data_IF_653494428182
#
_entry.id   IF_653494428182
#
_cell.length_a   1.000
_cell.length_b   1.000
_cell.length_c   1.000
_cell.angle_alpha   90.00
_cell.angle_beta   90.00
_cell.angle_gamma   90.00
#
_symmetry.space_group_name_H-M   'P 1'
#
loop_
_entity.id
_entity.type
_entity.pdbx_description
1 polymer ?
#
# COMPACT_ATOMS: atom_id res chain seq x y z
N UNK A 1 2.02 -3.18 29.88
CA UNK A 1 1.32 -1.96 30.62
C UNK A 1 1.47 -1.10 28.86
N UNK A 2 0.41 -0.32 28.29
CA UNK A 2 0.46 0.24 27.07
C UNK A 2 1.59 1.18 27.16
N UNK A 3 2.50 1.39 25.73
CA UNK A 3 3.26 2.50 25.99
C UNK A 3 2.69 3.34 25.35
N UNK A 4 1.76 3.86 24.47
CA UNK A 4 0.78 5.22 24.35
C UNK A 4 -0.64 4.49 24.56
N UNK A 5 -0.96 5.28 25.72
CA UNK A 5 -2.46 4.71 26.29
C UNK A 5 -3.10 5.78 25.08
N UNK A 6 -2.53 6.59 24.26
CA UNK A 6 -3.72 7.56 23.33
C UNK A 6 -4.15 6.52 21.99
N UNK A 7 -3.46 5.47 21.51
CA UNK A 7 -3.62 4.54 20.88
C UNK A 7 -5.24 3.57 21.01
N UNK A 8 -5.50 3.39 22.23
CA UNK A 8 -6.68 2.43 22.85
C UNK A 8 -7.82 3.73 22.53
N UNK A 9 -7.47 4.20 22.57
CA UNK A 9 -8.61 5.70 22.54
C UNK A 9 -9.56 6.12 21.20
N UNK A 10 -8.72 5.70 20.17
CA UNK A 10 -8.61 6.49 19.06
C UNK A 10 -9.50 5.01 18.12
N UNK A 11 -10.51 5.41 17.66
CA UNK A 11 -11.27 4.11 17.18
C UNK A 11 -10.71 4.01 15.56
N UNK A 12 -9.70 3.63 15.13
CA UNK A 12 -9.22 3.32 14.11
C UNK A 12 -10.01 2.67 13.03
N UNK A 13 -10.92 2.38 13.19
CA UNK A 13 -12.08 1.62 12.48
C UNK A 13 -12.16 2.28 11.30
N UNK A 14 -12.58 3.73 12.22
CA UNK A 14 -13.28 5.18 11.18
C UNK A 14 -12.75 5.58 10.18
N UNK A 15 -11.22 4.65 10.37
CA UNK A 15 -10.36 5.43 8.83
C UNK A 15 -9.70 3.66 8.29
N UNK A 16 -10.70 2.85 8.66
CA UNK A 16 -10.24 1.64 7.41
C UNK A 16 -10.45 1.91 6.31
N UNK A 17 -9.71 0.80 5.53
CA UNK A 17 -10.24 0.71 3.95
C UNK A 17 -11.04 -0.28 3.60
N UNK A 18 -11.99 -0.19 2.80
CA UNK A 18 -11.72 0.99 1.63
C UNK A 18 -12.69 2.33 1.86
N UNK A 19 -12.00 3.76 1.09
CA UNK A 19 -12.66 4.63 1.63
C UNK A 19 -13.75 4.31 0.67
N UNK A 20 -14.94 4.37 1.03
CA UNK A 20 -16.24 4.36 -0.12
C UNK A 20 -16.73 5.77 -0.50
N UNK A 21 -16.21 5.99 -1.76
CA UNK A 21 -16.96 7.37 -2.53
C UNK A 21 -17.78 7.21 -3.13
N UNK A 22 -19.07 7.89 -2.96
CA UNK A 22 -20.01 8.11 -3.83
C UNK A 22 -19.44 8.56 -5.72
N UNK A 23 -20.14 8.15 -6.81
CA UNK A 23 -19.98 8.35 -7.71
C UNK A 23 -19.78 9.95 -8.59
N UNK A 24 -19.87 10.58 -7.61
CA UNK A 24 -20.43 12.10 -8.14
C UNK A 24 -19.30 13.15 -7.29
N UNK A 25 -18.08 12.68 -7.56
CA UNK A 25 -16.55 13.64 -7.21
C UNK A 25 -16.33 13.96 -6.31
N UNK A 26 -16.74 13.45 -4.79
CA UNK A 26 -16.57 13.71 -3.46
C UNK A 26 -15.22 12.51 -3.05
N UNK A 27 -14.29 12.07 -4.16
CA UNK A 27 -13.17 11.72 -3.59
C UNK A 27 -12.27 12.40 -2.90
N UNK A 28 -11.86 13.63 -3.75
CA UNK A 28 -10.80 14.28 -3.06
C UNK A 28 -11.41 14.99 -1.46
N UNK A 29 -12.75 15.96 -1.67
CA UNK A 29 -13.22 16.24 0.15
C UNK A 29 -13.15 14.99 0.98
N UNK A 30 -13.47 14.22 0.69
CA UNK A 30 -13.39 12.65 1.64
C UNK A 30 -12.04 12.67 1.75
N UNK A 31 -10.99 11.87 1.34
CA UNK A 31 -9.77 12.20 1.90
C UNK A 31 -9.38 13.23 2.63
N UNK A 32 -9.41 14.58 2.68
CA UNK A 32 -9.16 15.71 3.10
C UNK A 32 -10.00 15.50 4.44
N UNK A 33 -11.29 15.40 4.51
CA UNK A 33 -12.05 15.39 5.72
C UNK A 33 -10.86 14.29 6.23
N UNK A 34 -11.13 12.88 6.06
CA UNK A 34 -10.46 11.85 7.04
C UNK A 34 -9.60 12.03 7.45
N UNK A 35 -8.39 12.59 6.61
CA UNK A 35 -6.67 13.00 6.94
C UNK A 35 -7.32 14.10 8.20
N UNK A 36 -8.26 14.81 8.40
CA UNK A 36 -8.09 15.95 9.08
C UNK A 36 -8.73 15.42 10.11
N UNK A 37 -9.74 14.48 10.45
CA UNK A 37 -10.02 14.01 11.40
C UNK A 37 -9.09 13.21 12.09
N UNK A 38 -8.48 12.43 11.29
CA UNK A 38 -7.68 11.27 12.04
C UNK A 38 -6.26 12.60 12.92
N UNK A 39 -5.56 13.57 12.44
CA UNK A 39 -5.00 14.24 13.24
C UNK A 39 -5.78 15.05 14.27
N UNK A 40 -7.11 15.32 14.27
CA UNK A 40 -8.03 15.64 15.37
C UNK A 40 -8.11 14.48 16.32
N UNK A 41 -8.39 13.14 15.79
CA UNK A 41 -8.19 12.37 16.82
C UNK A 41 -7.12 11.75 17.88
N UNK A 42 -5.62 12.37 16.99
CA UNK A 42 -4.46 12.24 17.26
C UNK A 42 -4.10 13.55 18.70
N UNK A 43 -4.34 14.30 18.19
CA UNK A 43 -4.41 15.69 19.10
C UNK A 43 -5.69 15.14 20.78
N UNK A 44 -6.78 14.85 20.14
CA UNK A 44 -7.54 14.51 21.01
C UNK A 44 -7.19 13.54 21.83
N UNK A 45 -6.50 12.69 21.45
CA UNK A 45 -6.57 11.90 22.72
C UNK A 45 -5.02 11.94 23.24
N UNK A 46 -4.25 12.40 23.25
CA UNK A 46 -3.02 13.27 23.82
C UNK A 46 -1.65 12.55 22.99
N UNK A 47 -1.83 11.98 21.65
CA UNK A 47 -0.80 11.73 20.82
C UNK A 47 0.61 12.98 21.53
N UNK A 48 1.65 12.95 21.00
CA UNK A 48 3.07 13.57 21.19
C UNK A 48 2.87 14.81 20.14
N UNK A 49 3.38 15.66 20.58
CA UNK A 49 3.05 17.07 19.93
C UNK A 49 4.31 16.76 18.14
N UNK A 50 4.87 15.92 18.59
CA UNK A 50 5.79 15.09 17.15
C UNK A 50 5.42 14.16 16.38
N UNK A 51 4.47 13.23 17.10
CA UNK A 51 3.58 12.43 16.74
C UNK A 51 2.64 13.06 15.77
N UNK A 52 1.96 13.93 16.56
CA UNK A 52 0.68 14.51 15.34
C UNK A 52 1.25 15.44 13.91
N UNK A 53 3.08 16.58 14.98
CA UNK A 53 3.69 17.18 13.51
C UNK A 53 3.74 16.20 12.14
N UNK A 54 4.35 15.22 12.70
CA UNK A 54 4.78 14.46 11.59
C UNK A 54 3.45 13.48 10.71
N UNK A 55 2.56 13.85 11.15
CA UNK A 55 1.21 12.86 10.72
C UNK A 55 0.39 13.82 9.73
N UNK A 56 0.71 15.63 10.52
CA UNK A 56 0.06 16.79 9.54
C UNK A 56 1.26 16.85 8.57
N UNK A 57 2.48 16.62 8.25
CA UNK A 57 2.99 17.01 7.16
C UNK A 57 3.19 15.80 6.59
N UNK A 58 3.21 14.67 6.68
CA UNK A 58 2.63 13.61 5.70
C UNK A 58 1.03 13.91 5.02
N UNK A 59 -0.04 14.29 5.65
CA UNK A 59 -1.22 14.67 5.21
C UNK A 59 -1.06 15.72 3.92
N UNK A 60 -0.23 16.85 4.76
CA UNK A 60 -0.05 18.17 3.42
C UNK A 60 1.33 17.70 2.35
N UNK A 61 1.85 16.36 2.30
CA UNK A 61 2.23 16.32 0.86
C UNK A 61 1.56 15.11 0.23
N UNK A 62 0.32 14.38 0.61
CA UNK A 62 -0.77 13.73 -0.10
C UNK A 62 -1.76 14.71 -0.61
N UNK A 63 -1.65 15.50 -0.21
CA UNK A 63 -3.36 16.44 -0.41
C UNK A 63 -2.27 17.57 -1.57
N UNK A 64 -1.25 17.94 -1.47
CA UNK A 64 -0.34 18.52 -2.24
C UNK A 64 -0.01 17.65 -3.74
N UNK A 65 0.34 16.48 -3.75
CA UNK A 65 0.33 15.34 -5.05
C UNK A 65 -1.17 15.49 -5.48
N UNK A 66 -2.55 15.20 -4.78
CA UNK A 66 -3.88 14.87 -5.21
C UNK A 66 -3.79 16.41 -6.07
N UNK A 67 -3.66 17.25 -5.93
CA UNK A 67 -3.79 18.67 -6.46
C UNK A 67 -2.76 18.64 -7.51
N UNK A 68 -1.89 18.67 -7.44
CA UNK A 68 -0.91 18.90 -8.49
C UNK A 68 -1.06 17.60 -10.12
N UNK A 69 -1.68 16.54 -9.05
CA UNK A 69 -2.20 15.75 -10.22
C UNK A 69 -3.30 15.76 -10.89
N UNK A 70 -4.36 16.24 -10.06
CA UNK A 70 -5.93 17.49 -10.72
C UNK A 70 -5.38 18.59 -11.92
N UNK A 71 -4.51 19.16 -11.45
CA UNK A 71 -3.71 20.28 -12.07
C UNK A 71 -3.22 19.42 -13.79
N UNK A 72 -2.72 18.44 -13.61
CA UNK A 72 -2.36 17.14 -14.51
C UNK A 72 -0.48 17.74 -14.76
N UNK A 73 -0.20 18.66 -13.22
CA UNK A 73 1.16 18.16 -13.24
C UNK A 73 1.86 17.17 -12.39
N UNK A 74 1.76 15.57 -13.17
CA UNK A 74 2.15 14.63 -13.23
C UNK A 74 3.60 14.40 -12.47
N UNK A 75 4.59 15.26 -12.96
CA UNK A 75 5.81 15.22 -12.67
C UNK A 75 6.37 15.70 -11.15
N UNK A 76 5.22 17.07 -10.52
CA UNK A 76 5.48 16.96 -9.39
C UNK A 76 4.87 16.33 -8.56
N UNK A 77 3.84 15.90 -8.90
CA UNK A 77 2.85 14.93 -7.81
C UNK A 77 3.49 13.82 -7.65
N UNK A 78 4.03 13.16 -9.10
CA UNK A 78 5.29 12.01 -8.39
C UNK A 78 6.33 12.09 -7.77
N UNK A 79 6.80 13.28 -7.78
CA UNK A 79 8.21 13.51 -7.01
C UNK A 79 7.90 13.89 -5.40
N UNK A 80 6.65 14.31 -5.29
CA UNK A 80 6.55 14.50 -3.65
C UNK A 80 5.56 12.89 -3.26
N UNK A 81 5.28 11.94 -4.74
CA UNK A 81 5.22 10.70 -3.83
C UNK A 81 6.35 9.95 -3.73
N UNK A 82 7.05 10.15 -4.65
CA UNK A 82 8.51 9.60 -4.71
C UNK A 82 9.01 9.90 -2.90
N UNK A 83 9.58 11.16 -2.52
CA UNK A 83 9.86 11.73 -1.19
C UNK A 83 9.01 11.15 -0.33
N UNK A 84 7.32 10.65 -0.25
CA UNK A 84 6.80 10.13 0.86
C UNK A 84 7.15 8.66 0.62
N UNK A 85 7.31 8.03 0.20
CA UNK A 85 8.40 6.66 -0.36
C UNK A 85 9.69 6.72 0.17
N UNK A 86 10.67 7.32 -0.43
CA UNK A 86 11.82 7.50 0.61
C UNK A 86 11.98 7.30 1.87
N UNK A 87 11.10 8.03 2.68
CA UNK A 87 11.12 8.49 4.40
C UNK A 87 10.88 7.02 4.51
N UNK A 88 10.46 5.55 4.05
CA UNK A 88 10.17 4.25 4.46
C UNK A 88 11.72 3.59 3.85
N UNK A 89 12.15 3.99 3.37
CA UNK A 89 13.48 3.06 3.24
C UNK A 89 14.50 2.88 4.20
N UNK A 90 14.84 3.09 5.18
CA UNK A 90 15.48 2.85 6.55
C UNK A 90 14.55 2.40 7.65
N UNK A 91 12.98 2.51 7.70
CA UNK A 91 12.16 2.26 8.59
C UNK A 91 11.41 0.34 8.16
N UNK A 92 11.96 -0.18 9.04
CA UNK A 92 10.99 -1.67 9.90
C UNK A 92 9.60 -0.92 10.30
N UNK A 93 8.51 -1.17 10.11
CA UNK A 93 8.22 -2.33 9.39
C UNK A 93 7.89 -2.37 7.73
N UNK A 94 8.20 -1.03 7.75
CA UNK A 94 7.19 -0.97 6.28
C UNK A 94 8.23 -1.65 5.47
N UNK A 95 9.20 -1.42 5.29
CA UNK A 95 10.16 -2.64 4.33
C UNK A 95 10.68 -3.83 4.83
N UNK A 96 9.75 -4.66 4.04
CA UNK A 96 10.24 -6.38 4.33
C UNK A 96 10.88 -7.28 2.96
N UNK A 97 11.27 -8.15 3.42
CA UNK A 97 11.61 -9.13 2.67
C UNK A 97 10.54 -9.49 2.01
N UNK A 98 10.56 -9.91 0.84
CA UNK A 98 9.13 -10.39 -0.59
C UNK A 98 8.74 -11.96 0.86
N UNK A 99 9.50 -12.62 1.28
CA UNK A 99 9.09 -14.13 1.61
C UNK A 99 8.77 -14.01 3.26
N UNK A 100 8.35 -12.59 3.58
CA UNK A 100 7.64 -12.32 5.12
C UNK A 100 6.30 -13.17 5.02
N UNK A 101 6.66 -13.97 6.10
CA UNK A 101 4.86 -14.94 6.12
C UNK A 101 3.69 -13.70 6.42
N UNK A 102 4.09 -12.14 7.30
CA UNK A 102 3.36 -11.40 7.31
C UNK A 102 2.79 -10.69 5.95
N UNK A 103 4.07 -10.60 5.38
CA UNK A 103 3.70 -9.89 4.01
C UNK A 103 2.65 -10.96 3.17
N UNK A 104 2.94 -12.09 3.21
CA UNK A 104 2.77 -13.07 1.74
C UNK A 104 2.26 -14.68 2.98
N UNK A 105 1.06 -14.47 3.91
CA UNK A 105 1.21 -15.69 3.91
C UNK A 105 1.39 -16.71 2.98
N UNK A 106 2.02 -18.15 3.72
CA UNK A 106 2.35 -19.12 2.56
C UNK A 106 4.29 -19.39 2.26
N UNK A 107 4.60 -17.94 2.22
CA UNK A 107 5.89 -17.75 2.44
C UNK A 107 6.39 -18.03 3.61
N UNK A 108 8.09 -18.69 3.58
CA UNK A 108 8.93 -19.25 4.55
C UNK A 108 10.50 -18.76 4.39
N UNK A 109 10.79 -18.98 5.78
CA UNK A 109 12.55 -18.95 5.41
C UNK A 109 13.51 -19.82 4.78
N UNK A 110 12.69 -20.50 4.54
CA UNK A 110 13.10 -22.30 3.87
C UNK A 110 13.38 -22.10 2.03
N UNK A 111 12.23 -21.11 1.66
CA UNK A 111 12.52 -20.93 0.42
C UNK A 111 13.15 -19.91 -0.47
N UNK A 112 13.82 -20.45 -1.28
CA UNK A 112 15.15 -19.56 -2.26
C UNK A 112 13.65 -18.83 -3.47
N UNK A 113 12.85 -19.26 -3.41
CA UNK A 113 11.78 -18.10 -4.08
C UNK A 113 10.29 -18.60 -3.59
N UNK A 114 9.77 -17.04 -4.06
CA UNK A 114 8.79 -16.88 -3.78
C UNK A 114 7.83 -16.95 -5.03
N UNK A 115 6.26 -17.37 -4.78
CA UNK A 115 5.48 -17.55 -5.99
C UNK A 115 4.38 -16.67 -6.33
N UNK A 116 4.35 -16.12 -7.31
CA UNK A 116 3.10 -15.28 -7.49
C UNK A 116 2.22 -15.93 -8.92
N UNK A 117 1.32 -14.74 -8.82
CA UNK A 117 0.69 -15.41 -10.23
C UNK A 117 0.09 -14.45 -11.13
N UNK A 118 0.30 -14.71 -12.69
CA UNK A 118 -0.13 -13.28 -13.27
C UNK A 118 -1.01 -13.69 -14.05
N UNK A 119 -2.12 -13.25 -13.88
CA UNK A 119 -3.79 -13.80 -15.05
C UNK A 119 -3.93 -12.38 -15.94
N UNK A 120 -4.24 -12.78 -17.25
CA UNK A 120 -4.78 -12.71 -18.37
C UNK A 120 -6.55 -13.16 -18.75
N UNK A 121 -7.04 -12.29 -19.17
CA UNK A 121 -8.14 -12.79 -20.22
C UNK A 121 -7.82 -12.82 -21.70
N UNK A 122 -8.61 -13.99 -22.57
CA UNK A 122 -8.48 -13.72 -23.62
C UNK A 122 -10.45 -14.25 -24.38
N UNK A 123 -10.47 -13.27 -25.28
CA UNK A 123 -11.30 -13.91 -26.03
C UNK A 123 -11.79 -14.91 -25.91
N UNK A 124 -10.78 -15.67 -27.12
CA UNK A 124 -10.52 -16.85 -27.49
C UNK A 124 -9.75 -18.14 -26.83
N UNK A 125 -9.89 -18.93 -26.68
CA UNK A 125 -9.24 -19.99 -26.44
C UNK A 125 -7.24 -19.74 -27.03
N UNK A 126 -6.73 -18.27 -26.27
CA UNK A 126 -5.19 -18.29 -26.85
C UNK A 126 -4.43 -18.87 -26.17
N UNK A 127 -3.21 -19.50 -26.51
CA UNK A 127 -1.80 -19.66 -25.94
C UNK A 127 -1.36 -18.45 -25.48
N UNK A 128 -1.07 -17.67 -24.19
CA UNK A 128 0.26 -16.50 -24.50
C UNK A 128 1.33 -17.07 -24.08
N UNK A 129 2.50 -16.93 -24.89
CA UNK A 129 3.84 -16.78 -24.76
C UNK A 129 4.22 -15.92 -23.15
N UNK A 130 5.34 -16.89 -22.26
CA UNK A 130 6.21 -16.39 -21.38
C UNK A 130 5.84 -14.50 -21.47
N UNK A 131 6.71 -14.04 -22.56
CA UNK A 131 6.72 -13.03 -22.65
C UNK A 131 5.30 -12.25 -22.62
N UNK A 132 4.15 -12.42 -23.42
CA UNK A 132 2.44 -12.19 -23.10
C UNK A 132 2.10 -11.87 -21.98
N UNK A 133 2.82 -12.65 -21.05
CA UNK A 133 2.53 -12.73 -19.63
C UNK A 133 3.26 -11.88 -18.53
N UNK A 134 4.42 -11.21 -19.02
CA UNK A 134 4.99 -9.86 -18.47
C UNK A 134 3.80 -9.10 -18.43
N UNK A 135 4.57 -7.64 -18.14
CA UNK A 135 4.06 -6.28 -18.44
C UNK A 135 4.07 -6.17 -19.89
N UNK A 136 3.03 -5.12 -20.13
CA UNK A 136 2.55 -4.42 -21.50
C UNK A 136 4.04 -3.79 -21.72
N UNK A 137 4.87 -4.15 -23.08
CA UNK A 137 6.03 -3.75 -23.30
C UNK A 137 6.28 -2.04 -23.45
N UNK A 138 6.93 -1.31 -23.31
CA UNK A 138 7.43 -0.07 -23.39
C UNK A 138 6.63 0.66 -24.48
N UNK A 139 7.37 -0.03 -25.90
CA UNK A 139 6.94 0.77 -26.69
C UNK A 139 5.42 0.38 -27.06
N UNK A 140 4.49 -0.59 -26.48
CA UNK A 140 3.27 -0.42 -26.40
C UNK A 140 2.62 0.75 -25.30
N UNK A 141 3.12 1.15 -24.60
CA UNK A 141 2.47 1.80 -23.44
C UNK A 141 1.89 3.05 -23.13
N UNK A 142 1.33 3.37 -24.53
CA UNK A 142 -0.18 4.30 -24.85
C UNK A 142 -0.94 3.29 -24.77
N UNK A 143 -1.05 2.26 -24.91
CA UNK A 143 -2.34 1.31 -24.55
C UNK A 143 -2.69 1.16 -22.74
N UNK A 144 -1.36 1.90 -21.85
CA UNK A 144 -1.64 1.27 -21.19
C UNK A 144 -2.84 2.15 -19.99
N UNK A 145 -3.76 1.77 -19.24
CA UNK A 145 -4.47 2.63 -18.53
C UNK A 145 -3.98 2.96 -17.06
N UNK A 146 -4.89 3.64 -16.48
CA UNK A 146 -4.69 4.35 -15.26
C UNK A 146 -5.01 2.65 -14.16
N UNK A 147 -4.48 2.24 -13.42
CA UNK A 147 -5.02 1.00 -12.29
C UNK A 147 -4.24 1.48 -11.13
N UNK A 148 -4.56 0.96 -9.94
CA UNK A 148 -4.66 0.97 -8.60
C UNK A 148 -3.22 1.54 -7.92
N UNK A 149 -2.26 0.99 -8.51
CA UNK A 149 -1.19 1.74 -8.24
C UNK A 149 -0.35 1.88 -9.62
N UNK A 150 -0.55 2.43 -11.01
CA UNK A 150 0.08 3.17 -11.89
C UNK A 150 -0.70 3.87 -12.12
N UNK A 151 0.26 4.93 -12.84
CA UNK A 151 -0.17 6.31 -13.48
C UNK A 151 -0.39 5.57 -15.29
N UNK A 152 -1.05 6.12 -16.17
CA UNK A 152 -1.58 5.77 -17.38
C UNK A 152 0.18 6.28 -17.76
N UNK A 153 0.55 5.04 -19.20
CA UNK A 153 1.81 5.03 -19.98
C UNK A 153 3.02 4.74 -18.86
N UNK A 154 2.38 3.86 -17.59
CA UNK A 154 3.55 3.12 -16.91
C UNK A 154 3.28 1.66 -16.87
N UNK A 155 3.73 0.87 -17.20
CA UNK A 155 3.86 -0.72 -17.55
C UNK A 155 4.13 -0.94 -16.35
N UNK A 156 2.81 -1.63 -15.21
CA UNK A 156 3.33 -2.41 -14.18
C UNK A 156 2.97 -3.64 -14.01
N UNK A 157 3.87 -4.62 -13.42
CA UNK A 157 3.43 -5.97 -13.35
C UNK A 157 2.28 -6.08 -12.39
N UNK A 158 1.11 -6.82 -12.57
CA UNK A 158 0.36 -6.93 -11.35
C UNK A 158 0.23 -8.72 -11.00
N UNK A 159 0.69 -8.57 -9.72
CA UNK A 159 0.42 -10.15 -9.17
C UNK A 159 -0.25 -10.68 -8.64
N UNK A 160 -0.89 -11.84 -8.32
CA UNK A 160 -1.45 -12.09 -7.38
C UNK A 160 -0.86 -13.19 -6.34
N UNK A 161 -1.17 -13.30 -5.42
CA UNK A 161 -0.94 -14.32 -3.99
C UNK A 161 -1.34 -15.90 -4.87
N UNK A 162 -2.38 -16.02 -5.18
CA UNK A 162 -2.70 -17.39 -6.00
C UNK A 162 -3.54 -17.06 -7.10
N UNK A 163 -3.95 -18.01 -7.93
CA UNK A 163 -5.25 -18.25 -8.98
C UNK A 163 -5.85 -18.08 -9.08
N UNK A 164 -6.87 -18.27 -7.49
CA UNK A 164 -8.07 -18.01 -7.09
C UNK A 164 -8.06 -16.62 -7.27
N UNK A 165 -7.13 -15.81 -6.06
CA UNK A 165 -7.24 -14.78 -6.19
C UNK A 165 -7.41 -13.49 -7.44
N UNK A 166 -6.75 -13.99 -8.43
CA UNK A 166 -6.39 -13.41 -9.60
C UNK A 166 -7.64 -13.69 -10.37
N UNK A 167 -8.18 -15.08 -10.17
CA UNK A 167 -9.38 -15.20 -10.88
C UNK A 167 -10.75 -14.14 -10.08
N UNK A 168 -10.92 -14.25 -9.18
CA UNK A 168 -12.15 -13.55 -8.59
C UNK A 168 -11.47 -12.05 -8.66
N UNK A 169 -10.24 -11.27 -8.96
CA UNK A 169 -10.22 -9.85 -8.85
C UNK A 169 -10.44 -9.47 -10.30
N UNK A 170 -10.26 -10.61 -11.60
CA UNK A 170 -10.77 -10.38 -12.68
C UNK A 170 -12.11 -10.93 -13.21
N UNK A 171 -13.46 -10.76 -12.04
CA UNK A 171 -14.69 -10.93 -12.07
C UNK A 171 -15.41 -12.30 -12.38
N UNK A 172 -14.36 -13.53 -12.07
CA UNK A 172 -14.51 -14.53 -12.01
C UNK A 172 -14.89 -14.97 -13.50
N UNK A 173 -14.07 -14.72 -14.24
CA UNK A 173 -14.57 -15.07 -15.65
C UNK A 173 -14.79 -16.83 -15.98
N UNK A 174 -15.32 -17.14 -17.29
CA UNK A 174 -15.17 -18.43 -17.81
C UNK A 174 -13.95 -19.10 -17.91
N UNK A 175 -13.78 -20.35 -17.18
CA UNK A 175 -12.28 -21.27 -17.46
C UNK A 175 -11.80 -20.59 -18.79
N UNK A 176 -12.38 -21.17 -19.88
CA UNK A 176 -11.92 -21.14 -21.39
C UNK A 176 -10.97 -19.74 -21.68
N UNK A 177 -11.18 -18.58 -20.76
CA UNK A 177 -11.26 -17.05 -20.79
C UNK A 177 -9.89 -16.46 -20.30
N UNK A 178 -9.71 -17.55 -18.95
CA UNK A 178 -8.93 -17.55 -17.77
C UNK A 178 -7.59 -17.88 -18.25
N UNK A 179 -6.25 -17.53 -18.57
CA UNK A 179 -5.20 -17.05 -18.23
C UNK A 179 -4.45 -16.74 -17.22
N UNK A 180 -3.47 -17.98 -16.92
CA UNK A 180 -2.76 -17.33 -15.34
C UNK A 180 -1.29 -18.54 -15.31
N UNK A 181 -0.06 -17.67 -14.80
CA UNK A 181 1.02 -18.19 -15.17
C UNK A 181 1.65 -18.02 -13.80
N UNK A 182 2.10 -19.10 -13.14
CA UNK A 182 3.03 -18.78 -11.97
C UNK A 182 4.01 -17.96 -12.51
N UNK A 183 4.35 -16.91 -11.64
CA UNK A 183 5.80 -16.18 -11.64
C UNK A 183 6.67 -16.14 -10.25
N UNK A 184 7.80 -16.48 -10.64
CA UNK A 184 8.93 -17.46 -9.24
C UNK A 184 9.55 -15.68 -9.23
N UNK A 185 9.19 -14.98 -8.38
CA UNK A 185 10.56 -14.24 -7.41
C UNK A 185 11.62 -14.42 -6.56
N UNK A 186 12.45 -13.98 -6.83
CA UNK A 186 13.87 -14.45 -5.51
C UNK A 186 13.15 -13.84 -4.07
N UNK A 187 13.69 -14.42 -3.29
CA UNK A 187 12.94 -14.26 -1.69
C UNK A 187 14.24 -13.03 -0.97
N UNK A 188 15.10 -12.29 -1.83
CA UNK A 188 16.30 -11.85 -1.77
C UNK A 188 15.48 -9.91 -1.88
N UNK A 189 14.50 -10.32 -2.40
CA UNK A 189 13.63 -8.70 -2.80
C UNK A 189 12.98 -8.38 -1.42
N UNK A 190 13.17 -6.88 -1.51
CA UNK A 190 12.29 -6.08 -0.63
C UNK A 190 11.31 -5.40 -1.15
N UNK A 191 10.28 -5.27 -0.55
CA UNK A 191 8.79 -4.53 -0.77
C UNK A 191 8.17 -3.96 0.13
N UNK A 192 7.72 -2.75 -0.07
CA UNK A 192 6.96 -1.74 0.44
C UNK A 192 5.80 -2.21 1.16
N UNK A 193 5.55 -2.84 2.46
CA UNK A 193 4.57 -3.67 2.62
C UNK A 193 2.92 -3.13 2.98
N UNK A 194 2.40 -2.47 2.19
CA UNK A 194 1.37 -1.37 1.92
C UNK A 194 -0.38 -2.36 2.72
N UNK A 195 0.40 -3.28 3.50
CA UNK A 195 -0.54 -4.52 3.78
C UNK A 195 -0.53 -3.99 5.65
N UNK A 196 0.34 -3.40 6.56
CA UNK A 196 0.24 -2.80 7.86
C UNK A 196 -0.02 -3.00 8.25
N UNK A 197 -1.45 -3.24 8.91
CA UNK A 197 -2.74 -2.65 9.57
C UNK A 197 -2.24 -2.19 10.67
N UNK A 198 -3.49 -1.41 11.12
CA UNK A 198 -3.64 -0.92 12.18
C UNK A 198 -3.32 -2.04 13.65
N UNK A 199 -3.32 -3.16 13.19
CA UNK A 199 -2.90 -4.12 14.28
C UNK A 199 -1.39 -4.40 14.89
N UNK A 200 -0.87 -3.91 13.66
CA UNK A 200 0.71 -3.85 14.20
C UNK A 200 1.13 -2.49 15.09
N UNK A 201 0.27 -1.50 15.02
CA UNK A 201 0.35 -0.46 15.98
C UNK A 201 -0.03 -0.93 17.22
N UNK A 202 -1.46 -1.61 17.42
CA UNK A 202 -2.06 -2.28 18.83
C UNK A 202 -0.27 -3.45 19.56
N UNK A 203 -0.11 -4.35 18.35
CA UNK A 203 0.91 -4.99 18.68
C UNK A 203 1.90 -4.71 19.30
N UNK A 204 2.28 -3.46 18.76
CA UNK A 204 3.63 -2.90 18.97
C UNK A 204 3.52 -2.50 20.18
N UNK A 205 2.53 -1.22 20.86
CA UNK A 205 1.86 -0.57 22.29
C UNK A 205 1.57 -1.47 23.12
N UNK A 206 1.29 -3.55 22.93
CA UNK A 206 1.54 -4.03 24.02
C UNK A 206 2.28 -5.16 24.42
N UNK A 207 3.88 -4.55 23.29
CA UNK A 207 5.24 -5.16 23.15
C UNK A 207 5.55 -4.83 24.37
N UNK A 208 6.58 -5.84 25.18
CA UNK A 208 8.13 -5.60 26.19
C UNK A 208 8.63 -5.36 25.10
N UNK A 209 8.80 -3.56 24.89
CA UNK A 209 9.75 -3.01 24.37
C UNK A 209 10.72 -2.36 24.63
N UNK A 210 12.09 -2.57 24.15
CA UNK A 210 13.57 -2.30 24.81
C UNK A 210 14.34 -1.14 23.95
N UNK A 211 13.63 -0.55 23.06
CA UNK A 211 13.92 0.46 22.04
C UNK A 211 13.50 1.54 23.40
N UNK A 212 14.43 2.78 22.93
CA UNK A 212 14.80 4.26 23.58
C UNK A 212 12.99 4.65 23.41
N UNK A 213 12.61 5.65 23.98
CA UNK A 213 11.31 6.29 23.70
C UNK A 213 11.66 7.03 22.56
N UNK A 214 13.07 7.68 21.99
CA UNK A 214 12.94 8.18 20.69
C UNK A 214 12.74 7.55 19.26
N UNK A 215 13.46 5.84 19.40
CA UNK A 215 13.22 4.59 18.75
C UNK A 215 11.39 4.61 18.70
N UNK A 216 11.07 4.75 19.86
CA UNK A 216 9.54 3.71 20.10
C UNK A 216 8.45 5.08 19.02
N UNK A 217 8.58 6.34 19.31
CA UNK A 217 8.36 7.29 18.70
C UNK A 217 8.07 7.30 17.19
N UNK A 218 9.47 7.22 16.80
CA UNK A 218 9.85 7.17 15.41
C UNK A 218 8.91 5.48 14.58
N UNK A 219 8.74 4.77 15.26
CA UNK A 219 8.25 3.40 14.69
C UNK A 219 7.18 3.49 15.13
N UNK A 220 6.46 4.52 15.60
CA UNK A 220 5.11 4.58 15.94
C UNK A 220 4.56 5.88 14.58
N UNK A 221 5.84 6.30 14.46
CA UNK A 221 5.34 7.89 13.25
C UNK A 221 5.09 7.22 12.34
N UNK A 222 6.51 5.99 11.81
CA UNK A 222 6.63 5.09 10.30
C UNK A 222 5.06 4.48 9.98
N UNK A 223 4.70 3.74 11.39
CA UNK A 223 3.55 3.12 11.03
C UNK A 223 2.13 3.88 10.44
N UNK A 224 1.79 4.79 11.49
CA UNK A 224 0.95 5.64 11.18
C UNK A 224 1.16 6.90 9.52
N UNK A 225 2.51 7.19 9.37
CA UNK A 225 2.92 7.98 8.12
C UNK A 225 2.26 6.90 7.03
N UNK A 226 2.58 4.98 7.01
CA UNK A 226 2.28 3.88 6.27
C UNK A 226 0.77 4.14 6.26
N UNK A 227 -0.31 3.66 7.16
CA UNK A 227 -1.40 3.99 7.52
C UNK A 227 -2.04 5.02 6.83
N UNK A 228 -1.11 5.82 6.61
CA UNK A 228 -2.00 7.39 6.31
C UNK A 228 -2.05 7.51 4.43
N UNK A 229 -0.61 6.62 4.41
CA UNK A 229 -0.42 6.30 2.91
C UNK A 229 -1.12 5.33 2.36
N UNK A 230 -2.24 4.77 3.10
CA UNK A 230 -3.06 3.58 2.52
C UNK A 230 -4.73 3.92 2.92
N UNK A 231 -4.72 4.92 3.27
CA UNK A 231 -6.55 5.71 3.08
C UNK A 231 -6.40 6.21 1.85
#
# INVERSE_FOLDING_TARGET
MSIYPWIEKIDFQKFAMPLVVKRDNEYYPGIVEKLADLVFELERCGASDKIVLAVKEYRKKIISSIILYYQGDLVDAQLIVNEMLDEFNDAAPAITDINSSIAFPGGGPDYSEVQFFRARLSENVVEFSSEDMLHIPFNKRHIVKSERFSIPGLPCLYLGNSSYACWVEMGCPADHRFNVAPILLDNTQKVLNLTVSISALYAFNESENTLSESENENYVISLLKLFVLTL
#
